data_IF_866687279082
#
_entry.id   IF_866687279082
#
_cell.length_a   1.000
_cell.length_b   1.000
_cell.length_c   1.000
_cell.angle_alpha   90.00
_cell.angle_beta   90.00
_cell.angle_gamma   90.00
#
_symmetry.space_group_name_H-M   'P 1'
#
loop_
_entity.id
_entity.type
_entity.pdbx_description
1 polymer ?
#
# COMPACT_ATOMS: atom_id res chain seq x y z
N UNK A 1 16.38 11.45 -5.01
CA UNK A 1 14.98 12.12 -5.44
C UNK A 1 13.95 12.06 -4.31
N UNK A 2 13.81 13.14 -3.55
CA UNK A 2 12.39 12.93 -2.65
C UNK A 2 11.24 12.60 -3.17
N UNK A 3 10.40 11.43 -3.08
CA UNK A 3 9.25 11.43 -3.68
C UNK A 3 8.04 12.30 -3.17
N UNK A 4 6.86 13.05 -3.25
CA UNK A 4 5.85 13.36 -2.38
C UNK A 4 5.14 12.81 -1.39
N UNK A 5 5.34 11.59 -1.55
CA UNK A 5 4.81 10.59 -0.33
C UNK A 5 5.92 9.97 0.25
N UNK A 6 6.93 10.01 0.21
CA UNK A 6 8.37 8.94 0.83
C UNK A 6 8.28 9.86 2.63
N UNK A 7 7.76 9.04 3.41
CA UNK A 7 7.83 9.16 4.89
C UNK A 7 6.65 10.13 5.17
N UNK A 8 5.59 10.04 4.48
CA UNK A 8 4.44 10.62 4.95
C UNK A 8 3.26 9.57 5.81
N UNK A 9 2.70 10.21 6.41
CA UNK A 9 1.35 9.02 7.41
C UNK A 9 0.44 9.40 6.69
N UNK A 10 -0.09 8.32 6.65
CA UNK A 10 -2.12 8.13 6.12
C UNK A 10 -2.84 7.55 7.29
N UNK A 11 -3.50 8.88 7.55
CA UNK A 11 -4.21 9.18 8.69
C UNK A 11 -5.84 9.08 8.41
N UNK A 12 -5.70 10.17 7.58
CA UNK A 12 -7.10 10.92 6.78
C UNK A 12 -6.70 11.01 5.46
N UNK A 13 -7.80 11.18 4.81
CA UNK A 13 -7.83 11.61 3.26
C UNK A 13 -8.00 13.45 3.39
N UNK A 14 -8.26 14.02 4.58
CA UNK A 14 -8.12 15.32 4.39
C UNK A 14 -6.79 15.86 4.42
N UNK A 15 -5.69 15.20 4.62
CA UNK A 15 -4.06 15.65 4.89
C UNK A 15 -3.63 15.30 3.34
N UNK A 16 -4.38 14.97 2.48
CA UNK A 16 -4.23 14.78 1.26
C UNK A 16 -4.82 15.67 0.22
N UNK A 17 -3.94 16.18 -1.36
CA UNK A 17 -4.82 16.79 -2.09
C UNK A 17 -5.48 15.69 -2.90
N UNK A 18 -6.23 16.38 -3.93
CA UNK A 18 -7.38 15.23 -5.12
C UNK A 18 -5.84 14.85 -5.88
N UNK A 19 -4.87 15.60 -6.09
CA UNK A 19 -3.94 14.87 -7.20
C UNK A 19 -2.95 13.66 -6.48
N UNK A 20 -2.71 14.22 -5.16
CA UNK A 20 -2.11 12.99 -4.73
C UNK A 20 -3.33 11.24 -4.46
N UNK A 21 -4.52 11.83 -4.06
CA UNK A 21 -5.10 10.43 -3.66
C UNK A 21 -5.54 9.90 -5.26
N UNK A 22 -5.56 11.09 -6.04
CA UNK A 22 -5.40 10.74 -7.71
C UNK A 22 -3.95 9.05 -8.21
N UNK A 23 -2.89 9.65 -7.70
CA UNK A 23 -1.99 9.14 -7.44
C UNK A 23 -2.13 7.47 -6.87
N UNK A 24 -2.28 7.72 -6.22
CA UNK A 24 -2.64 6.72 -5.31
C UNK A 24 -3.62 5.18 -5.58
N UNK A 25 -4.85 6.49 -6.45
CA UNK A 25 -5.61 5.38 -6.87
C UNK A 25 -5.04 4.68 -8.71
N UNK A 26 -4.68 5.47 -9.50
CA UNK A 26 -3.65 4.66 -10.51
C UNK A 26 -2.17 3.94 -9.75
N UNK A 27 -2.02 3.78 -8.88
CA UNK A 27 -0.88 3.36 -8.72
C UNK A 27 -1.51 1.70 -7.69
N UNK A 28 -2.72 2.13 -7.40
CA UNK A 28 -3.48 0.77 -7.33
C UNK A 28 -4.37 -0.30 -7.94
N UNK A 29 -4.49 0.79 -8.74
CA UNK A 29 -4.88 0.47 -10.56
C UNK A 29 -4.03 -0.82 -10.94
N UNK A 30 -2.49 -0.17 -11.21
CA UNK A 30 -1.45 -0.68 -11.59
C UNK A 30 -1.26 -2.02 -11.34
N UNK A 31 -0.73 -2.39 -9.68
CA UNK A 31 -0.54 -3.25 -8.71
C UNK A 31 -1.54 -4.18 -9.34
N UNK A 32 -2.97 -4.05 -9.02
CA UNK A 32 -4.32 -4.73 -8.96
C UNK A 32 -4.00 -5.29 -10.82
N UNK A 33 -4.10 -4.80 -11.47
CA UNK A 33 -3.77 -5.40 -13.14
C UNK A 33 -2.57 -6.12 -12.77
N UNK A 34 -1.03 -5.88 -12.56
CA UNK A 34 -0.05 -6.92 -12.59
C UNK A 34 -0.56 -8.01 -11.71
N UNK A 35 -0.54 -7.90 -10.85
CA UNK A 35 -1.61 -9.11 -10.35
C UNK A 35 -2.05 -9.81 -10.74
N UNK A 36 -3.71 -9.30 -11.65
CA UNK A 36 -4.30 -10.80 -12.32
C UNK A 36 -3.65 -11.03 -13.74
N UNK A 37 -2.37 -10.30 -14.38
CA UNK A 37 -1.91 -10.82 -15.20
C UNK A 37 -0.61 -12.02 -14.86
N UNK A 38 -0.24 -12.08 -13.28
CA UNK A 38 1.09 -12.58 -13.46
C UNK A 38 2.14 -12.15 -12.83
N UNK A 39 2.39 -11.14 -13.11
CA UNK A 39 3.64 -10.44 -12.86
C UNK A 39 3.94 -9.37 -11.31
N UNK A 40 5.20 -10.30 -11.26
CA UNK A 40 5.60 -9.96 -9.58
C UNK A 40 6.17 -8.52 -9.46
N UNK A 41 5.83 -8.34 -8.53
CA UNK A 41 5.87 -6.66 -8.18
C UNK A 41 6.71 -6.43 -6.80
N UNK A 42 8.02 -7.06 -6.77
CA UNK A 42 8.63 -7.28 -5.54
C UNK A 42 9.52 -5.40 -5.02
N UNK A 43 8.62 -4.80 -4.74
CA UNK A 43 9.26 -3.22 -4.66
C UNK A 43 9.68 -2.73 -3.58
N UNK A 44 9.49 -4.16 -2.51
CA UNK A 44 9.72 -3.61 -0.78
C UNK A 44 10.55 -4.13 -0.56
N UNK A 45 11.58 -5.10 -0.74
CA UNK A 45 12.35 -6.30 -0.72
C UNK A 45 12.93 -5.86 0.66
N UNK A 46 12.68 -6.77 1.74
CA UNK A 46 13.62 -6.79 3.02
C UNK A 46 12.57 -5.82 3.65
N UNK A 47 11.39 -5.10 3.52
CA UNK A 47 10.53 -4.14 4.44
C UNK A 47 9.54 -4.77 5.40
N UNK A 48 9.69 -4.85 6.79
CA UNK A 48 8.94 -5.59 7.89
C UNK A 48 7.82 -4.52 7.68
N UNK A 49 6.27 -4.99 7.81
CA UNK A 49 5.70 -3.99 8.57
C UNK A 49 5.00 -4.46 9.71
N UNK A 50 4.81 -3.88 11.10
CA UNK A 50 3.92 -4.39 12.03
C UNK A 50 2.91 -3.87 12.22
N UNK A 51 1.68 -4.52 12.33
CA UNK A 51 0.20 -4.42 12.53
C UNK A 51 -0.32 -4.57 13.90
N UNK A 52 -0.63 -3.29 14.50
CA UNK A 52 -1.27 -3.20 15.99
C UNK A 52 -2.81 -3.19 15.63
N UNK A 53 -3.69 -4.16 16.08
CA UNK A 53 -4.94 -3.79 16.33
C UNK A 53 -5.34 -4.19 17.53
N UNK A 54 -6.07 -3.03 17.70
CA UNK A 54 -6.77 -3.26 19.57
C UNK A 54 -8.07 -3.80 19.19
N UNK A 55 -8.48 -4.24 18.21
CA UNK A 55 -10.14 -4.36 17.81
C UNK A 55 -10.06 -5.31 17.08
N UNK A 56 -10.90 -6.66 16.49
CA UNK A 56 -10.72 -7.67 15.86
C UNK A 56 -11.17 -7.13 14.56
N UNK A 57 -9.96 -6.78 13.59
CA UNK A 57 -10.49 -6.99 11.99
C UNK A 57 -9.57 -7.66 10.92
N UNK A 58 -10.50 -8.78 10.89
CA UNK A 58 -10.06 -9.92 9.79
C UNK A 58 -9.25 -9.45 8.47
N UNK A 59 -10.46 -8.52 7.92
CA UNK A 59 -10.42 -8.24 6.58
C UNK A 59 -9.22 -7.03 6.16
N UNK A 60 -9.25 -5.72 7.01
CA UNK A 60 -8.18 -5.29 7.11
C UNK A 60 -7.19 -5.76 7.53
N UNK A 61 -6.55 -6.89 8.36
CA UNK A 61 -5.41 -7.11 8.59
C UNK A 61 -4.71 -7.94 7.68
N UNK A 62 -6.14 -9.19 6.82
CA UNK A 62 -5.87 -9.99 5.43
C UNK A 62 -5.28 -9.04 4.67
N UNK A 63 -5.56 -7.68 4.22
CA UNK A 63 -5.57 -6.65 3.13
C UNK A 63 -4.09 -6.27 2.87
N UNK A 64 -3.75 -6.40 4.35
CA UNK A 64 -2.23 -5.42 4.97
C UNK A 64 -1.37 -6.32 5.03
N UNK A 65 -1.52 -7.74 5.39
CA UNK A 65 -0.48 -8.47 5.49
C UNK A 65 -0.42 -9.05 4.04
N UNK A 66 -1.45 -9.40 2.93
CA UNK A 66 -1.53 -9.81 1.61
C UNK A 66 -0.30 -8.93 1.00
N UNK A 67 -0.92 -7.59 1.37
CA UNK A 67 -0.23 -6.17 0.61
C UNK A 67 1.28 -6.33 0.74
N UNK A 68 2.24 -6.67 2.09
CA UNK A 68 3.44 -5.93 2.07
C UNK A 68 3.82 -7.53 1.52
N UNK A 69 3.37 -8.76 1.75
CA UNK A 69 3.61 -9.54 0.98
C UNK A 69 4.28 -9.57 -0.49
N UNK A 70 2.97 -9.61 -1.12
CA UNK A 70 3.13 -9.16 -2.96
C UNK A 70 4.47 -8.09 -3.07
N UNK A 71 4.57 -7.46 -2.19
CA UNK A 71 5.65 -6.30 -2.64
C UNK A 71 7.00 -6.98 -2.40
N UNK A 72 7.27 -8.24 -1.69
CA UNK A 72 8.13 -8.87 -1.21
C UNK A 72 8.66 -8.05 0.38
N UNK A 73 7.71 -7.72 1.20
CA UNK A 73 8.31 -7.81 2.36
C UNK A 73 7.75 -8.69 2.93
#
# INVERSE_FOLDING_TARGET
MQTVFRGRHFITLQDYTNEEIETMLDVSYDLKRKFAMGIDTPYLPHKTMFLMFFEQSTRTRNSMEAGIAQLGG
#
